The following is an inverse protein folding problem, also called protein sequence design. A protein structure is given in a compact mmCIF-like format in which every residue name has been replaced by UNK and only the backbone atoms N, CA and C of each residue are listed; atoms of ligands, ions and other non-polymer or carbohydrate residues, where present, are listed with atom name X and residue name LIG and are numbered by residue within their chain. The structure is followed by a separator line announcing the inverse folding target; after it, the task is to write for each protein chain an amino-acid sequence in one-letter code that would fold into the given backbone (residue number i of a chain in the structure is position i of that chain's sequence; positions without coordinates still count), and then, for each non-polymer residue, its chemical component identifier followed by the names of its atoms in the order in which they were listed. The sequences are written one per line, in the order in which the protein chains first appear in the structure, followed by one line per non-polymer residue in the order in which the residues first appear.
data_IF_409477406885
#
_entry.id   IF_409477406885
#
_cell.length_a   1.000
_cell.length_b   1.000
_cell.length_c   1.000
_cell.angle_alpha   90.00
_cell.angle_beta   90.00
_cell.angle_gamma   90.00
#
_symmetry.space_group_name_H-M   'P 1'
#
loop_
_entity.id
_entity.type
_entity.pdbx_description
1 polymer ?
#
# COMPACT_ATOMS: atom_id res chain seq x y z
N UNK A 1 -5.23 -19.15 -4.40
CA UNK A 1 -4.96 -18.95 -6.12
C UNK A 1 -5.65 -17.88 -6.22
N UNK A 2 -4.65 -17.14 -6.51
CA UNK A 2 -4.69 -15.69 -7.41
C UNK A 2 -5.63 -15.42 -8.87
N UNK A 3 -6.69 -14.91 -9.26
CA UNK A 3 -7.11 -14.85 -10.20
C UNK A 3 -6.73 -13.45 -10.95
N UNK A 4 -6.00 -13.52 -11.26
CA UNK A 4 -5.31 -12.22 -12.57
C UNK A 4 -6.12 -11.74 -13.57
N UNK A 5 -7.51 -12.54 -14.06
CA UNK A 5 -8.71 -11.89 -14.99
C UNK A 5 -9.40 -10.64 -14.45
N UNK A 6 -9.08 -10.03 -13.26
CA UNK A 6 -9.67 -9.25 -12.46
C UNK A 6 -8.65 -8.24 -12.14
N UNK A 7 -8.90 -7.07 -11.98
CA UNK A 7 -7.93 -6.00 -11.76
C UNK A 7 -8.82 -4.84 -10.80
N UNK A 8 -8.58 -4.91 -9.45
CA UNK A 8 -7.76 -5.71 -8.67
C UNK A 8 -8.11 -7.46 -8.46
N UNK A 9 -6.97 -8.27 -8.33
CA UNK A 9 -7.17 -9.53 -7.88
C UNK A 9 -7.99 -9.42 -6.83
N UNK A 10 -9.44 -10.83 -7.00
CA UNK A 10 -9.85 -10.90 -5.59
C UNK A 10 -8.93 -11.97 -5.16
N UNK A 11 -8.25 -11.54 -3.49
CA UNK A 11 -7.44 -12.21 -2.94
C UNK A 11 -8.67 -13.42 -1.76
N UNK A 12 -7.97 -14.10 -1.65
CA UNK A 12 -8.38 -15.69 -0.40
C UNK A 12 -7.29 -15.85 -0.28
N UNK A 13 -7.11 -15.70 0.95
CA UNK A 13 -5.79 -16.62 2.17
C UNK A 13 -4.71 -15.61 1.73
N UNK A 14 -3.89 -14.53 1.78
CA UNK A 14 -3.19 -13.51 1.29
C UNK A 14 -2.66 -13.04 2.59
N UNK A 15 -1.35 -13.58 2.98
CA UNK A 15 -0.54 -12.71 4.13
C UNK A 15 0.72 -12.24 3.38
N UNK A 16 1.43 -11.39 4.22
CA UNK A 16 2.64 -11.04 3.44
C UNK A 16 3.71 -11.16 4.67
N UNK A 17 4.72 -11.76 3.82
CA UNK A 17 5.74 -12.39 4.14
C UNK A 17 6.81 -11.25 3.94
N UNK A 18 7.66 -10.57 5.22
CA UNK A 18 9.04 -9.96 5.12
C UNK A 18 10.00 -10.63 5.46
N UNK A 19 11.04 -10.38 4.71
CA UNK A 19 12.41 -10.49 4.90
C UNK A 19 13.32 -9.12 5.22
N UNK A 20 13.20 -8.38 5.03
CA UNK A 20 13.21 -7.12 5.49
C UNK A 20 12.20 -5.75 5.38
N UNK A 21 12.20 -4.95 6.16
CA UNK A 21 11.57 -4.15 5.95
C UNK A 21 12.40 -1.88 6.26
N UNK A 22 12.44 -1.40 5.70
CA UNK A 22 13.30 -0.10 5.70
C UNK A 22 12.45 1.11 6.24
N UNK A 23 11.03 0.50 6.96
CA UNK A 23 10.53 1.14 7.54
C UNK A 23 9.13 2.46 7.02
N UNK A 24 9.31 1.81 5.72
CA UNK A 24 8.24 2.80 4.65
C UNK A 24 6.70 2.63 4.93
N UNK A 25 6.05 3.43 5.30
CA UNK A 25 4.17 2.53 5.58
C UNK A 25 3.97 2.46 4.11
N UNK A 26 4.24 2.73 3.07
CA UNK A 26 3.37 2.27 2.02
C UNK A 26 4.74 1.18 1.25
N UNK A 27 4.19 0.01 0.83
CA UNK A 27 5.02 -0.45 -0.16
C UNK A 27 4.47 -1.23 -1.21
N UNK A 28 4.69 -1.53 -2.52
CA UNK A 28 4.38 -2.34 -3.48
C UNK A 28 4.49 -3.53 -3.52
N UNK A 29 3.55 -4.08 -3.50
CA UNK A 29 3.54 -5.78 -3.17
C UNK A 29 2.50 -5.80 -4.35
N UNK A 30 2.86 -6.37 -5.71
CA UNK A 30 2.49 -6.83 -7.41
C UNK A 30 1.17 -7.58 -7.40
N UNK A 31 -0.16 -7.50 -7.74
CA UNK A 31 -0.37 -6.12 -8.28
C UNK A 31 -1.07 -5.06 -7.36
N UNK A 32 -0.76 -5.09 -6.03
CA UNK A 32 -1.47 -4.20 -5.02
C UNK A 32 -0.59 -3.45 -4.19
N UNK A 33 -0.55 -2.85 -3.29
CA UNK A 33 -0.20 -2.20 -2.81
C UNK A 33 -0.27 -2.28 -1.32
N UNK A 34 0.90 -2.69 -0.01
CA UNK A 34 0.33 -2.61 0.88
C UNK A 34 0.63 -1.39 2.27
N UNK A 35 0.08 -1.11 3.06
CA UNK A 35 0.43 0.06 3.79
C UNK A 35 0.00 0.01 5.57
N UNK A 36 0.53 0.53 5.93
CA UNK A 36 0.60 0.49 7.49
C UNK A 36 -0.43 0.73 8.09
N UNK A 37 -0.75 0.48 9.39
CA UNK A 37 -2.31 0.36 10.00
C UNK A 37 -2.46 2.12 10.29
N UNK A 38 -1.03 2.50 10.46
CA UNK A 38 -1.23 4.19 10.37
C UNK A 38 -1.35 4.71 9.43
N UNK A 39 -0.76 4.65 8.06
CA UNK A 39 -1.19 5.48 7.05
C UNK A 39 -2.62 5.01 6.60
N UNK A 40 -3.19 3.38 6.68
CA UNK A 40 -4.57 3.00 6.57
C UNK A 40 -5.77 3.95 7.47
N UNK A 41 -5.45 4.29 8.10
CA UNK A 41 -6.49 4.77 9.12
C UNK A 41 -6.60 6.38 8.92
N UNK A 42 -5.13 6.90 8.30
CA UNK A 42 -5.42 8.37 8.27
C UNK A 42 -6.17 8.63 6.45
N UNK A 43 -5.60 8.07 5.62
CA UNK A 43 -6.15 7.68 4.08
C UNK A 43 -7.83 7.29 4.26
N UNK A 44 -8.42 6.59 5.27
CA UNK A 44 -9.56 6.78 5.62
C UNK A 44 -10.23 7.58 6.13
N UNK A 45 -9.53 7.99 7.35
CA UNK A 45 -10.45 9.10 8.33
C UNK A 45 -10.58 10.89 7.25
N UNK A 46 -9.36 10.59 6.22
CA UNK A 46 -9.52 11.95 5.19
C UNK A 46 -10.69 11.58 4.17
N UNK A 47 -11.29 10.46 3.80
CA UNK A 47 -12.13 10.10 3.23
C UNK A 47 -11.91 10.14 1.76
N UNK A 48 -9.86 9.77 1.70
CA UNK A 48 -9.71 9.71 0.05
C UNK A 48 -10.80 8.74 -0.55
N UNK A 49 -11.07 8.92 -1.63
CA UNK A 49 -11.95 7.05 -2.73
C UNK A 49 -10.55 6.91 -3.42
N UNK A 50 -11.35 5.94 -4.43
CA UNK A 50 -10.58 5.06 -4.94
C UNK A 50 -9.58 3.84 -4.75
N UNK A 51 -9.29 3.41 -3.20
CA UNK A 51 -8.90 2.65 -2.70
C UNK A 51 -9.97 1.92 -2.01
N UNK A 52 -9.49 0.44 -1.60
CA UNK A 52 -9.93 -0.18 -0.33
C UNK A 52 -8.95 -0.91 -0.02
N UNK A 53 -9.42 -1.14 1.51
CA UNK A 53 -8.00 -2.04 2.72
C UNK A 53 -9.04 -3.43 3.22
N UNK A 54 -8.05 -4.37 3.23
CA UNK A 54 -7.79 -5.63 3.28
C UNK A 54 -6.69 -5.88 4.72
N UNK A 55 -6.77 -6.05 5.92
CA UNK A 55 -6.10 -6.31 6.58
C UNK A 55 -5.60 -7.37 6.57
N UNK A 56 -4.19 -8.04 6.58
CA UNK A 56 -3.44 -9.28 6.13
C UNK A 56 -3.21 -9.59 7.18
N UNK A 57 -2.55 -11.31 7.82
CA UNK A 57 -1.67 -11.88 8.49
C UNK A 57 -0.03 -11.39 8.24
N UNK A 58 0.55 -10.39 9.02
CA UNK A 58 1.75 -10.20 8.26
C UNK A 58 2.99 -11.17 9.31
N UNK A 59 3.87 -11.86 8.32
CA UNK A 59 4.71 -13.04 8.78
C UNK A 59 6.02 -12.88 8.69
N UNK A 60 6.99 -12.62 9.71
CA UNK A 60 8.38 -12.71 9.80
C UNK A 60 8.77 -13.63 9.03
N UNK A 61 10.08 -13.70 8.36
CA UNK A 61 10.90 -14.53 7.81
C UNK A 61 12.15 -14.85 9.66
N UNK A 62 12.60 -15.65 9.18
CA UNK A 62 13.93 -16.16 10.54
C UNK A 62 15.22 -15.18 10.42
N UNK A 63 15.45 -14.72 9.25
CA UNK A 63 16.42 -13.56 9.11
C UNK A 63 16.15 -12.12 9.66
N UNK A 64 14.82 -12.19 9.26
CA UNK A 64 14.05 -10.62 9.86
C UNK A 64 14.00 -10.43 11.05
N UNK A 65 13.65 -12.06 11.60
CA UNK A 65 13.93 -11.91 13.34
C UNK A 65 15.17 -11.83 13.85
N UNK A 66 16.28 -11.95 13.54
CA UNK A 66 17.51 -12.33 13.81
C UNK A 66 17.91 -10.90 13.34
N UNK A 67 17.65 -9.78 12.35
CA UNK A 67 18.16 -9.00 11.85
C UNK A 67 17.41 -7.76 13.04
N UNK A 68 16.44 -7.71 12.96
CA UNK A 68 15.78 -6.89 13.79
C UNK A 68 14.56 -7.67 14.88
N UNK A 69 14.84 -8.04 15.63
CA UNK A 69 13.93 -8.23 16.55
C UNK A 69 12.98 -7.94 17.23
N UNK A 70 12.59 -6.97 17.10
CA UNK A 70 12.04 -5.71 17.72
C UNK A 70 10.13 -6.19 16.80
N UNK A 71 9.25 -5.74 17.54
CA UNK A 71 7.89 -5.94 16.95
C UNK A 71 7.39 -4.86 16.17
N UNK A 72 8.78 -4.35 15.19
CA UNK A 72 8.52 -2.75 14.51
C UNK A 72 7.83 -2.49 13.14
N UNK A 73 7.74 -3.58 12.74
CA UNK A 73 6.92 -4.26 11.40
C UNK A 73 5.51 -4.00 11.76
N UNK A 74 5.05 -3.89 12.78
CA UNK A 74 3.51 -3.53 13.27
C UNK A 74 2.70 -4.45 12.35
N UNK A 75 1.44 -3.52 12.02
CA UNK A 75 0.47 -4.11 11.14
C UNK A 75 0.09 -3.77 10.24
N UNK A 76 -0.51 -4.62 8.70
CA UNK A 76 -0.58 -3.76 7.70
C UNK A 76 -2.26 -4.26 7.05
N UNK A 77 -1.49 -3.52 6.16
CA UNK A 77 -3.26 -3.68 5.15
C UNK A 77 -2.73 -3.39 3.32
N UNK A 78 -3.42 -5.13 2.86
CA UNK A 78 -3.69 -4.66 1.51
C UNK A 78 -4.17 -3.16 1.15
N UNK A 79 -3.94 -2.57 0.23
CA UNK A 79 -4.52 -1.37 -0.47
C UNK A 79 -5.10 -1.70 -2.30
N UNK A 80 -6.23 -1.92 -2.27
CA UNK A 80 -6.68 -1.94 -3.42
C UNK A 80 -6.92 -1.13 -4.23
N UNK A 81 -6.29 -0.40 -5.33
CA UNK A 81 -6.17 1.11 -6.25
C UNK A 81 -7.46 0.21 -6.90
N UNK A 82 -9.02 1.16 -6.93
CA UNK A 82 -10.33 0.66 -7.41
C UNK A 82 -11.06 2.10 -8.27
N UNK A 83 -9.92 3.20 -8.06
CA UNK A 83 -10.44 3.99 -8.49
C UNK A 83 -9.85 4.20 -9.97
N UNK A 84 -10.75 5.41 -10.62
CA UNK A 84 -10.59 6.11 -12.01
C UNK A 84 -10.06 7.75 -11.70
N UNK A 85 -9.09 7.97 -13.34
CA UNK A 85 -8.66 9.09 -13.58
C UNK A 85 -9.41 10.18 -13.56
N UNK A 86 -9.22 11.22 -12.76
CA UNK A 86 -9.89 12.36 -12.98
C UNK A 86 -11.48 12.30 -11.90
N UNK A 87 -11.34 11.36 -11.46
CA UNK A 87 -12.64 10.81 -10.82
C UNK A 87 -12.31 10.93 -9.05
N UNK A 88 -11.84 10.15 -9.28
CA UNK A 88 -11.36 9.49 -7.67
C UNK A 88 -9.50 9.76 -7.41
N UNK A 89 -9.59 9.99 -5.65
CA UNK A 89 -8.28 10.38 -5.49
C UNK A 89 -6.99 9.60 -5.57
N UNK A 90 -7.14 8.00 -5.98
CA UNK A 90 -6.24 7.32 -6.09
C UNK A 90 -6.92 6.31 -7.34
N UNK A 91 -5.62 5.57 -8.42
CA UNK A 91 -6.42 5.17 -9.31
C UNK A 91 -4.41 4.83 -10.06
N UNK A 92 -4.89 3.49 -10.96
CA UNK A 92 -3.73 3.01 -10.94
C UNK A 92 -3.45 3.51 -13.26
N UNK A 93 -2.39 4.33 -13.28
CA UNK A 93 -1.80 4.30 -14.49
C UNK A 93 -1.61 2.77 -15.48
N UNK A 94 -1.56 3.69 -16.91
CA UNK A 94 -1.71 2.39 -17.54
C UNK A 94 -0.19 1.36 -17.67
N UNK A 95 1.11 2.11 -17.06
CA UNK A 95 2.21 1.45 -16.17
C UNK A 95 2.22 0.70 -14.79
N UNK A 96 0.99 0.66 -14.25
CA UNK A 96 0.33 0.41 -12.75
C UNK A 96 1.35 1.09 -12.07
N UNK A 97 1.44 2.25 -12.24
CA UNK A 97 2.15 3.19 -10.94
C UNK A 97 0.77 4.31 -10.27
N UNK A 98 0.93 3.88 -9.12
CA UNK A 98 -0.07 4.39 -7.98
C UNK A 98 -0.11 5.83 -8.53
N UNK A 99 -0.63 6.50 -9.29
CA UNK A 99 -1.39 8.01 -9.37
C UNK A 99 -2.51 8.50 -8.43
N UNK A 100 -1.98 9.74 -7.46
CA UNK A 100 -2.55 10.16 -6.21
C UNK A 100 -3.46 11.54 -6.39
N UNK A 101 -4.51 12.10 -5.93
CA UNK A 101 -4.35 13.30 -5.49
C UNK A 101 -3.85 14.14 -4.84
N UNK A 102 -3.79 15.26 -5.17
CA UNK A 102 -3.34 16.69 -4.04
C UNK A 102 -3.93 15.90 -2.59
N UNK A 103 -5.08 15.82 -2.52
CA UNK A 103 -5.86 15.30 -1.58
C UNK A 103 -5.21 13.99 -0.78
N UNK A 104 -4.85 12.87 -1.27
CA UNK A 104 -4.39 11.58 -0.72
C UNK A 104 -2.67 12.09 -0.71
N UNK A 105 -2.18 12.86 -1.34
CA UNK A 105 -0.65 13.41 -1.37
C UNK A 105 -0.64 13.92 0.06
N UNK A 106 -1.43 15.00 0.28
CA UNK A 106 -1.41 15.58 1.39
C UNK A 106 -1.77 15.50 3.03
N UNK A 107 -2.04 13.90 2.97
CA UNK A 107 -1.94 12.94 4.36
C UNK A 107 -0.89 11.90 3.96
N UNK A 108 -0.24 11.06 2.74
CA UNK A 108 0.54 10.40 2.41
C UNK A 108 1.86 11.09 2.90
N UNK A 109 2.11 12.55 2.35
CA UNK A 109 3.16 12.85 2.86
C UNK A 109 3.67 13.20 4.22
N UNK A 110 3.07 12.82 5.15
CA UNK A 110 2.75 12.94 6.91
C UNK A 110 3.74 11.82 7.26
N UNK A 111 3.70 10.68 6.25
CA UNK A 111 4.50 9.37 6.57
C UNK A 111 6.10 8.77 6.34
N UNK A 112 6.42 7.95 6.34
CA UNK A 112 7.51 7.16 5.81
C UNK A 112 7.31 6.86 4.58
N UNK A 113 8.18 7.52 3.54
CA UNK A 113 7.47 7.19 2.10
C UNK A 113 9.57 7.11 1.73
N UNK A 114 10.34 7.26 2.43
CA UNK A 114 11.82 7.88 2.29
C UNK A 114 12.53 6.90 0.63
N UNK A 115 11.59 5.24 1.09
CA UNK A 115 11.97 4.35 -0.07
C UNK A 115 10.90 4.61 -1.93
N UNK A 116 9.99 5.21 -1.40
CA UNK A 116 9.03 5.32 -2.82
C UNK A 116 9.84 6.12 -3.75
N UNK A 117 9.38 5.46 -4.89
CA UNK A 117 9.96 6.68 -6.24
C UNK A 117 8.72 7.28 -6.42
N UNK A 118 9.12 8.30 -5.90
CA UNK A 118 7.93 9.53 -6.15
C UNK A 118 7.97 10.95 -6.97
N UNK A 119 7.15 10.61 -8.08
CA UNK A 119 7.17 12.20 -9.24
C UNK A 119 6.26 13.09 -9.61
N UNK A 120 6.25 13.91 -9.33
CA UNK A 120 5.19 14.61 -9.77
C UNK A 120 3.99 14.50 -11.45
N UNK A 121 3.15 14.08 -11.75
CA UNK A 121 2.56 14.07 -12.79
C UNK A 121 1.88 15.60 -13.58
N UNK A 122 2.82 16.55 -14.22
CA UNK A 122 1.89 17.36 -14.68
C UNK A 122 1.36 16.85 -16.48
N UNK A 123 0.29 17.02 -16.33
CA UNK A 123 -0.52 16.45 -17.71
C UNK A 123 -0.22 17.71 -18.79
#
# INVERSE_FOLDING_TARGET
MWDTSVVPPRLSNVSLQFEGWLGDDLIETYPLFAVTDRLRAALRASGVSGVSFEQVPTIRSEQLLELQPGDEIGTWSLMAVTGRAGTDDAWLSPRWMLMVSQRFWDVASRFQLTYCDIAEHTS
#
